data_IF_232531702695
#
_entry.id   IF_232531702695
#
_cell.length_a   1.000
_cell.length_b   1.000
_cell.length_c   1.000
_cell.angle_alpha   90.00
_cell.angle_beta   90.00
_cell.angle_gamma   90.00
#
_symmetry.space_group_name_H-M   'P 1'
#
loop_
_entity.id
_entity.type
_entity.pdbx_description
1 polymer ?
#
# COMPACT_ATOMS: atom_id res chain seq x y z
N UNK A 1 9.12 -24.22 76.80
CA UNK A 1 8.36 -24.81 76.20
C UNK A 1 7.06 -23.67 76.01
N UNK A 2 6.75 -23.03 74.86
CA UNK A 2 5.29 -22.29 74.79
C UNK A 2 5.89 -21.02 73.77
N UNK A 3 5.82 -20.91 72.62
CA UNK A 3 5.78 -19.80 71.62
C UNK A 3 4.37 -19.16 72.13
N UNK A 4 4.54 -18.15 71.10
CA UNK A 4 3.22 -17.47 70.13
C UNK A 4 4.19 -16.31 69.56
N UNK A 5 4.37 -16.44 68.44
CA UNK A 5 4.65 -15.69 67.54
C UNK A 5 3.48 -15.08 67.15
N UNK A 6 3.33 -13.54 67.58
CA UNK A 6 2.52 -12.74 66.77
C UNK A 6 3.35 -12.40 65.54
N UNK A 7 2.30 -13.06 64.23
CA UNK A 7 2.37 -12.41 62.85
C UNK A 7 2.10 -10.73 62.19
N UNK A 8 2.92 -10.07 62.60
CA UNK A 8 2.74 -8.54 61.94
C UNK A 8 1.87 -8.80 60.44
N UNK A 9 0.74 -9.03 60.63
CA UNK A 9 0.19 -8.40 58.89
C UNK A 9 0.37 -7.24 58.38
N UNK A 10 0.99 -7.06 57.52
CA UNK A 10 1.42 -5.58 56.64
C UNK A 10 2.34 -5.39 55.88
N UNK A 11 1.88 -5.53 54.75
CA UNK A 11 2.73 -4.45 53.66
C UNK A 11 2.33 -5.36 52.09
N UNK A 12 0.83 -5.64 52.09
CA UNK A 12 0.45 -5.67 50.48
C UNK A 12 -0.59 -4.47 49.98
N UNK A 13 0.52 -3.07 49.92
CA UNK A 13 -0.66 -1.68 49.59
C UNK A 13 0.61 -0.89 48.65
N UNK A 14 1.99 -1.11 48.78
CA UNK A 14 2.46 -0.20 48.17
C UNK A 14 2.24 -0.38 46.62
N UNK A 15 2.52 -1.64 46.47
CA UNK A 15 2.57 -1.94 44.25
C UNK A 15 1.25 -1.28 43.49
N UNK A 16 0.14 -1.60 44.22
CA UNK A 16 -0.98 -0.88 44.06
C UNK A 16 -1.09 0.19 43.47
N UNK A 17 -0.60 1.27 44.10
CA UNK A 17 -0.26 2.76 43.67
C UNK A 17 0.35 3.10 42.92
N UNK A 18 1.29 2.85 42.19
CA UNK A 18 2.58 2.78 41.54
C UNK A 18 1.84 1.76 40.35
N UNK A 19 1.40 0.85 39.98
CA UNK A 19 0.85 0.45 38.82
C UNK A 19 -0.79 0.95 38.46
N UNK A 20 -1.55 1.82 39.49
CA UNK A 20 -2.48 2.25 38.57
C UNK A 20 -2.05 3.72 38.45
N UNK A 21 -0.95 4.83 38.75
CA UNK A 21 -0.66 5.33 37.99
C UNK A 21 -0.02 5.63 36.73
N UNK A 22 1.33 4.57 36.86
CA UNK A 22 1.36 4.03 35.36
C UNK A 22 0.24 3.62 34.52
N UNK A 23 -0.64 2.78 34.34
CA UNK A 23 -2.11 2.64 33.98
C UNK A 23 -2.66 3.60 33.92
N UNK A 24 -2.73 4.94 34.80
CA UNK A 24 -3.62 6.17 34.28
C UNK A 24 -2.71 7.27 33.17
N UNK A 25 -1.37 7.25 33.23
CA UNK A 25 -0.41 7.04 32.15
C UNK A 25 -0.50 6.75 30.55
N UNK A 26 -0.65 5.32 30.93
CA UNK A 26 -0.36 5.00 29.67
C UNK A 26 -2.29 4.77 29.01
N UNK A 27 -3.30 4.75 29.66
CA UNK A 27 -4.34 5.64 29.10
C UNK A 27 -4.68 6.73 29.14
N UNK A 28 -3.87 7.60 29.38
CA UNK A 28 -4.15 9.34 29.43
C UNK A 28 -3.27 9.22 28.36
N UNK A 29 -2.19 8.80 27.92
CA UNK A 29 -1.57 8.86 26.41
C UNK A 29 -2.39 8.33 25.13
N UNK A 30 -2.66 6.92 25.28
CA UNK A 30 -3.44 6.30 24.65
C UNK A 30 -5.40 7.34 24.11
N UNK A 31 -5.63 7.90 25.15
CA UNK A 31 -6.90 9.14 25.10
C UNK A 31 -6.44 10.50 24.14
N UNK A 32 -5.26 10.31 24.77
CA UNK A 32 -4.84 11.96 23.81
C UNK A 32 -4.42 11.49 22.39
N UNK A 33 -3.81 10.33 22.35
CA UNK A 33 -3.27 10.09 20.96
C UNK A 33 -4.31 9.88 19.88
N UNK A 34 -5.57 8.81 21.12
CA UNK A 34 -6.75 8.84 20.15
C UNK A 34 -7.11 10.15 19.59
N UNK A 35 -7.24 11.24 20.20
CA UNK A 35 -8.26 12.58 20.24
C UNK A 35 -6.94 13.43 19.02
N UNK A 36 -6.24 13.43 18.77
CA UNK A 36 -5.33 13.89 18.16
C UNK A 36 -5.40 13.37 16.68
N UNK A 37 -5.20 11.94 16.99
CA UNK A 37 -5.73 11.45 15.79
C UNK A 37 -7.40 11.42 15.02
N UNK A 38 -8.15 11.54 15.86
CA UNK A 38 -9.23 12.18 15.37
C UNK A 38 -9.49 13.75 14.74
N UNK A 39 -8.73 14.64 15.53
CA UNK A 39 -8.72 15.71 15.42
C UNK A 39 -7.66 16.27 13.92
N UNK A 40 -6.33 15.56 13.58
CA UNK A 40 -5.79 14.97 12.33
C UNK A 40 -6.52 14.68 11.23
N UNK A 41 -7.47 13.60 11.31
CA UNK A 41 -8.21 12.89 10.24
C UNK A 41 -9.44 14.46 9.21
N UNK A 42 -9.46 15.31 10.83
CA UNK A 42 -10.38 16.29 10.18
C UNK A 42 -10.10 17.66 9.86
N UNK A 43 -8.92 17.98 10.40
CA UNK A 43 -7.56 19.09 10.00
C UNK A 43 -7.11 18.67 8.92
N UNK A 44 -6.27 17.80 8.67
CA UNK A 44 -5.11 17.30 7.57
C UNK A 44 -5.84 15.94 7.12
N UNK A 45 -6.46 16.11 6.28
CA UNK A 45 -6.76 14.21 6.01
C UNK A 45 -5.42 14.85 4.85
N UNK A 46 -5.33 14.39 4.23
CA UNK A 46 -4.00 14.84 3.39
C UNK A 46 -3.21 13.81 3.68
N UNK A 47 -2.34 14.64 4.89
CA UNK A 47 -1.06 14.41 5.71
C UNK A 47 -1.94 13.15 6.52
N UNK A 48 -2.62 12.63 6.65
CA UNK A 48 -2.51 11.53 7.32
C UNK A 48 -2.80 10.29 6.30
N UNK A 49 -3.05 10.90 5.34
CA UNK A 49 -2.81 9.67 4.34
C UNK A 49 -1.89 9.09 3.72
N UNK A 50 -0.91 10.13 3.33
CA UNK A 50 0.04 10.48 3.10
C UNK A 50 0.92 9.47 4.36
N UNK A 51 0.59 9.85 5.40
CA UNK A 51 1.20 8.64 6.60
C UNK A 51 1.07 7.92 6.47
N UNK A 52 -0.38 7.08 6.57
CA UNK A 52 -0.77 6.06 6.32
C UNK A 52 -0.17 4.97 4.96
N UNK A 53 0.06 5.81 3.91
CA UNK A 53 0.24 5.34 2.48
C UNK A 53 1.92 4.92 2.82
N UNK A 54 2.39 5.99 3.24
CA UNK A 54 4.21 5.94 3.49
C UNK A 54 4.20 4.12 4.67
N UNK A 55 3.58 4.33 5.47
CA UNK A 55 3.70 3.12 6.44
C UNK A 55 3.43 1.48 5.60
N UNK A 56 2.52 1.46 4.81
CA UNK A 56 1.33 0.71 4.33
C UNK A 56 2.90 0.28 2.96
N UNK A 57 3.03 1.47 2.04
CA UNK A 57 3.88 0.24 1.09
C UNK A 57 5.77 0.49 1.52
N UNK A 58 6.17 1.49 2.63
CA UNK A 58 6.95 1.06 3.04
C UNK A 58 7.29 -1.06 3.17
N UNK A 59 6.39 -1.05 4.43
CA UNK A 59 6.35 -2.70 4.95
C UNK A 59 6.58 -3.53 3.73
N UNK A 60 5.15 -3.53 2.60
CA UNK A 60 5.21 -4.08 1.49
C UNK A 60 7.00 -4.09 0.72
N UNK A 61 7.34 -2.87 0.68
CA UNK A 61 8.26 -3.14 -0.07
C UNK A 61 9.90 -3.34 0.17
N UNK A 62 9.66 -3.73 1.99
CA UNK A 62 10.56 -4.48 2.40
C UNK A 62 10.45 -5.98 1.82
N UNK A 63 8.96 -6.43 2.31
CA UNK A 63 8.60 -7.97 1.55
C UNK A 63 9.26 -8.16 0.04
N UNK A 64 8.54 -7.20 -0.49
CA UNK A 64 9.03 -7.49 -2.06
C UNK A 64 10.78 -8.11 -2.30
N UNK A 65 11.17 -7.06 -1.70
CA UNK A 65 13.01 -7.12 -1.65
C UNK A 65 13.41 -8.18 -1.10
N UNK A 66 12.86 -8.89 -0.11
CA UNK A 66 13.09 -10.26 0.37
C UNK A 66 12.80 -11.51 -0.09
N UNK A 67 11.29 -11.33 -0.66
CA UNK A 67 11.18 -12.42 -1.33
C UNK A 67 11.71 -12.43 -2.91
N UNK A 68 12.43 -11.62 -3.44
CA UNK A 68 13.35 -11.69 -4.41
C UNK A 68 14.58 -11.86 -4.28
N UNK A 69 15.40 -11.24 -2.62
CA UNK A 69 16.85 -11.61 -2.86
C UNK A 69 16.98 -13.12 -2.42
N UNK A 70 15.94 -13.35 -1.31
CA UNK A 70 16.11 -14.71 -0.71
C UNK A 70 15.44 -15.58 -0.83
N UNK A 71 14.14 -15.53 -2.54
CA UNK A 71 13.40 -16.72 -2.29
C UNK A 71 13.64 -16.68 -3.78
N UNK A 72 13.91 -15.72 -4.87
CA UNK A 72 13.87 -15.52 -5.95
C UNK A 72 12.43 -15.84 -6.54
N UNK A 73 11.35 -14.99 -5.55
CA UNK A 73 9.81 -15.21 -5.79
C UNK A 73 9.90 -13.26 -6.19
N UNK A 74 9.14 -13.09 -7.49
CA UNK A 74 9.09 -11.51 -7.98
C UNK A 74 7.42 -11.27 -7.39
N UNK A 75 7.48 -10.40 -7.01
CA UNK A 75 5.54 -9.70 -6.86
C UNK A 75 4.80 -9.84 -8.05
N UNK A 76 3.72 -10.72 -7.61
CA UNK A 76 2.45 -10.75 -9.08
C UNK A 76 1.35 -10.01 -8.47
N UNK A 77 0.88 -9.25 -9.87
CA UNK A 77 0.09 -8.49 -10.55
C UNK A 77 -0.64 -9.45 -10.92
N UNK A 78 -2.16 -9.80 -10.70
CA UNK A 78 -3.42 -9.92 -11.57
C UNK A 78 -3.85 -9.21 -12.35
N UNK A 79 -3.90 -9.12 -14.07
CA UNK A 79 -5.28 -8.72 -15.19
C UNK A 79 -6.05 -8.75 -14.87
N UNK A 80 -7.31 -8.05 -14.32
CA UNK A 80 -8.96 -8.47 -14.22
C UNK A 80 -9.11 -7.81 -15.53
N UNK A 81 -10.84 -7.43 -15.35
CA UNK A 81 -11.36 -7.02 -16.83
C UNK A 81 -10.46 -5.96 -17.04
N UNK A 82 -11.43 -5.80 -18.51
CA UNK A 82 -10.99 -4.26 -19.48
C UNK A 82 -12.27 -3.89 -19.07
N UNK A 83 -12.25 -2.27 -18.70
CA UNK A 83 -13.69 -1.69 -18.43
C UNK A 83 -12.65 -0.15 -18.34
N UNK A 84 -14.30 0.37 -17.58
CA UNK A 84 -13.57 1.84 -17.20
C UNK A 84 -13.64 2.16 -15.75
N UNK A 85 -13.80 3.41 -14.90
CA UNK A 85 -13.42 3.63 -13.87
C UNK A 85 -15.06 2.91 -13.05
N UNK A 86 -15.86 2.58 -13.42
CA UNK A 86 -16.75 1.80 -12.53
C UNK A 86 -16.51 0.44 -12.60
N UNK A 87 -15.45 0.06 -13.43
CA UNK A 87 -15.26 -1.90 -13.25
C UNK A 87 -14.20 -1.60 -12.27
N UNK A 88 -13.39 -0.97 -12.24
CA UNK A 88 -12.08 -0.38 -10.89
C UNK A 88 -13.08 -0.16 -10.02
N UNK A 89 -13.92 0.71 -9.70
CA UNK A 89 -15.15 0.26 -8.11
C UNK A 89 -15.43 -0.58 -7.93
N UNK A 90 -15.88 -1.15 -8.42
CA UNK A 90 -16.88 -2.81 -8.30
C UNK A 90 -15.43 -3.61 -8.11
N UNK A 91 -14.20 -3.59 -8.51
CA UNK A 91 -13.19 -4.94 -8.38
C UNK A 91 -12.77 -4.98 -7.06
N UNK A 92 -12.67 -3.28 -6.43
CA UNK A 92 -12.39 -2.92 -5.55
C UNK A 92 -13.45 -2.94 -4.15
N UNK A 93 -14.60 -2.88 -4.55
CA UNK A 93 -15.72 -2.73 -3.59
C UNK A 93 -16.01 -4.73 -3.73
N UNK A 94 -15.81 -5.26 -4.29
CA UNK A 94 -15.93 -6.91 -4.00
C UNK A 94 -15.06 -7.52 -3.39
N UNK A 95 -13.63 -6.65 -2.80
CA UNK A 95 -13.39 -7.20 -1.47
C UNK A 95 -12.17 -8.01 -2.24
N UNK A 96 -11.92 -7.65 -3.80
CA UNK A 96 -10.65 -8.23 -4.60
C UNK A 96 -9.28 -7.54 -4.00
N UNK A 97 -8.66 -8.17 -3.56
CA UNK A 97 -8.24 -7.46 -2.52
C UNK A 97 -6.21 -7.49 -2.43
N UNK A 98 -5.98 -8.68 -3.74
CA UNK A 98 -4.46 -8.94 -4.09
C UNK A 98 -4.76 -8.66 -5.71
N UNK A 99 -3.76 -7.23 -5.39
CA UNK A 99 -3.51 -6.66 -7.04
C UNK A 99 -4.05 -6.88 -8.39
N UNK A 100 -5.31 -6.80 -8.38
CA UNK A 100 -6.16 -7.13 -9.64
C UNK A 100 -5.73 -5.66 -10.13
N UNK A 101 -5.97 -5.59 -11.47
CA UNK A 101 -5.33 -4.64 -12.48
C UNK A 101 -6.34 -4.18 -13.34
N UNK A 102 -7.87 -3.74 -13.30
CA UNK A 102 -8.58 -3.17 -14.48
C UNK A 102 -8.04 -3.03 -15.60
N UNK A 103 -8.06 -3.50 -16.74
CA UNK A 103 -7.20 -3.09 -18.32
C UNK A 103 -8.00 -1.56 -18.64
N UNK A 104 -7.51 -0.01 -18.61
CA UNK A 104 -8.41 0.69 -18.62
C UNK A 104 -8.32 1.34 -20.18
N UNK A 105 -9.99 1.52 -20.79
CA UNK A 105 -10.28 1.85 -22.10
C UNK A 105 -9.71 2.76 -22.30
N UNK A 106 -9.96 3.93 -21.44
CA UNK A 106 -9.99 5.21 -21.05
C UNK A 106 -8.34 5.74 -21.44
N UNK A 107 -7.57 4.33 -21.73
CA UNK A 107 -6.05 4.60 -22.07
C UNK A 107 -5.67 4.26 -23.25
N UNK A 108 -6.80 3.28 -23.99
CA UNK A 108 -6.57 2.97 -24.99
C UNK A 108 -6.32 3.82 -26.38
N UNK A 109 -4.87 4.08 -26.70
CA UNK A 109 -4.57 5.23 -28.06
C UNK A 109 -3.48 4.52 -28.50
N UNK A 110 -3.44 5.27 -29.68
CA UNK A 110 -1.90 4.85 -30.42
C UNK A 110 -0.62 5.55 -29.37
N UNK A 111 0.56 5.21 -29.42
CA UNK A 111 1.76 5.25 -28.55
C UNK A 111 1.54 5.53 -27.05
N UNK A 112 0.29 4.90 -26.45
CA UNK A 112 0.31 4.46 -25.30
C UNK A 112 0.47 2.81 -25.03
N UNK A 113 1.18 1.83 -24.05
CA UNK A 113 0.90 0.81 -23.68
C UNK A 113 -0.44 0.89 -22.98
N UNK A 114 -0.87 -0.82 -23.13
CA UNK A 114 -1.89 -1.17 -22.50
C UNK A 114 -1.61 -0.83 -21.24
N UNK A 115 -3.04 0.18 -20.69
CA UNK A 115 -2.75 0.47 -19.22
C UNK A 115 -3.88 -0.39 -18.47
N UNK A 116 -2.96 -0.60 -17.52
CA UNK A 116 -4.11 -1.36 -16.07
C UNK A 116 -4.22 -0.61 -14.84
N UNK A 117 -4.82 -0.08 -13.99
CA UNK A 117 -4.84 0.70 -12.69
C UNK A 117 -5.76 -0.68 -12.02
N UNK A 118 -5.51 -0.14 -10.54
CA UNK A 118 -5.74 -0.47 -9.48
C UNK A 118 -5.61 0.73 -8.33
N UNK A 119 -7.17 1.27 -7.55
CA UNK A 119 -6.99 1.87 -6.84
C UNK A 119 -6.10 1.63 -5.58
N UNK A 120 -5.09 2.80 -5.24
CA UNK A 120 -4.15 2.61 -3.93
C UNK A 120 -4.79 1.68 -2.74
N UNK A 121 -5.61 1.65 -2.28
CA UNK A 121 -6.44 1.20 -1.15
C UNK A 121 -7.00 -0.03 -2.06
N UNK A 122 -7.06 -0.41 -2.82
CA UNK A 122 -7.48 -1.82 -3.37
C UNK A 122 -6.89 -2.66 -4.15
N UNK A 123 -5.13 -2.73 -3.31
CA UNK A 123 -3.81 -3.25 -4.04
C UNK A 123 -2.93 -2.83 -4.61
N UNK A 124 -3.24 -1.42 -5.30
CA UNK A 124 -2.71 -0.96 -6.23
C UNK A 124 -1.24 -0.04 -6.34
N UNK A 125 -1.67 0.24 -4.26
CA UNK A 125 -0.31 1.13 -4.09
C UNK A 125 0.88 -0.30 -3.87
N UNK A 126 1.27 -1.54 -4.05
CA UNK A 126 1.92 -2.56 -4.27
C UNK A 126 2.85 -1.67 -5.02
N UNK A 127 2.72 -0.71 -6.19
CA UNK A 127 3.70 -0.15 -6.84
C UNK A 127 4.34 1.04 -6.71
N UNK A 128 3.75 1.55 -5.61
CA UNK A 128 4.62 3.14 -4.70
C UNK A 128 5.90 2.36 -4.73
N UNK A 129 6.44 1.75 -3.97
CA UNK A 129 8.21 1.23 -3.37
C UNK A 129 8.51 0.82 -4.54
N UNK A 130 8.47 0.41 -5.85
CA UNK A 130 8.88 -0.41 -6.95
C UNK A 130 9.44 0.48 -7.94
N UNK A 131 10.40 0.45 -8.32
CA UNK A 131 11.60 0.95 -9.14
C UNK A 131 11.90 0.42 -10.56
N UNK A 132 12.28 1.15 -11.21
CA UNK A 132 13.04 0.85 -12.79
C UNK A 132 13.97 -0.35 -12.26
N UNK A 133 14.11 -1.29 -13.20
CA UNK A 133 14.84 -2.54 -13.44
C UNK A 133 14.40 -3.80 -12.27
N UNK A 134 13.27 -3.25 -11.35
CA UNK A 134 12.65 -4.28 -10.63
C UNK A 134 12.06 -5.71 -11.68
N UNK A 135 12.01 -6.33 -11.49
CA UNK A 135 10.99 -7.91 -12.07
C UNK A 135 9.73 -8.34 -11.37
N UNK A 136 8.79 -8.14 -12.21
CA UNK A 136 6.94 -8.34 -11.41
C UNK A 136 6.96 -9.76 -12.71
N UNK A 137 5.67 -10.68 -11.81
CA UNK A 137 4.97 -11.21 -12.40
C UNK A 137 3.76 -10.72 -12.96
N UNK A 138 3.12 -10.65 -14.42
CA UNK A 138 1.74 -10.73 -14.27
C UNK A 138 1.41 -11.57 -14.78
N UNK A 139 -0.21 -11.89 -14.00
CA UNK A 139 -0.66 -13.15 -14.54
C UNK A 139 -2.33 -12.70 -15.25
N UNK A 140 -2.55 -13.01 -16.03
CA UNK A 140 -4.41 -12.70 -16.50
C UNK A 140 -4.04 -12.23 -18.28
N UNK A 141 -5.53 -12.17 -18.51
CA UNK A 141 -5.27 -11.59 -20.19
C UNK A 141 -4.66 -11.69 -20.91
N UNK A 142 -4.18 -12.95 -20.80
CA UNK A 142 -3.00 -13.91 -22.21
C UNK A 142 -1.62 -13.14 -21.92
N UNK A 143 -1.46 -12.62 -21.39
CA UNK A 143 0.15 -11.18 -20.95
C UNK A 143 0.98 -12.06 -20.18
N UNK A 144 0.53 -13.33 -19.20
CA UNK A 144 1.08 -13.70 -18.07
C UNK A 144 2.66 -14.25 -18.55
N UNK A 145 3.70 -13.89 -17.52
CA UNK A 145 4.98 -13.71 -17.58
C UNK A 145 5.82 -12.64 -16.39
N UNK A 146 6.95 -13.03 -16.71
CA UNK A 146 7.80 -12.29 -15.82
C UNK A 146 8.04 -11.11 -16.72
N UNK A 147 7.93 -9.77 -16.08
CA UNK A 147 8.20 -7.98 -17.04
C UNK A 147 9.31 -7.43 -16.10
N UNK A 148 10.09 -6.42 -16.75
CA UNK A 148 10.85 -6.25 -16.12
C UNK A 148 10.25 -4.57 -16.27
N UNK A 149 10.37 -3.69 -15.15
CA UNK A 149 9.79 -1.86 -14.85
C UNK A 149 11.06 -1.10 -15.88
N UNK A 150 10.99 -0.75 -17.18
CA UNK A 150 11.46 -0.33 -17.79
C UNK A 150 11.40 1.66 -17.85
N UNK A 151 10.23 2.12 -17.22
CA UNK A 151 10.42 3.26 -17.26
C UNK A 151 9.19 3.88 -15.88
N UNK A 152 9.40 4.81 -15.32
CA UNK A 152 8.31 5.38 -14.41
C UNK A 152 7.67 6.84 -14.50
N UNK A 153 6.92 7.05 -14.54
CA UNK A 153 6.24 8.45 -15.06
C UNK A 153 4.96 8.68 -13.69
N UNK A 154 5.04 9.96 -13.86
CA UNK A 154 3.86 10.57 -12.40
C UNK A 154 3.72 11.86 -12.78
N UNK A 155 1.85 11.72 -12.83
CA UNK A 155 1.13 12.26 -13.55
C UNK A 155 0.01 13.24 -12.68
N UNK A 156 -0.33 14.21 -12.25
CA UNK A 156 -1.49 14.88 -11.54
C UNK A 156 -2.51 13.92 -11.36
N UNK A 157 -3.17 14.14 -10.64
CA UNK A 157 -4.36 13.46 -10.64
C UNK A 157 -5.72 13.87 -11.45
N UNK A 158 -5.69 15.08 -11.25
CA UNK A 158 -7.08 15.91 -11.78
C UNK A 158 -6.06 16.46 -13.16
N UNK A 159 -6.68 16.64 -14.18
CA UNK A 159 -6.00 17.53 -15.28
C UNK A 159 -5.39 16.76 -16.25
N UNK A 160 -4.71 15.56 -15.91
CA UNK A 160 -3.61 14.60 -16.60
C UNK A 160 -4.55 13.98 -17.69
N UNK A 161 -4.20 14.05 -19.34
CA UNK A 161 -4.49 13.29 -19.95
C UNK A 161 -3.98 12.47 -20.48
N UNK A 162 -4.60 11.26 -21.32
CA UNK A 162 -3.47 10.17 -22.02
C UNK A 162 -2.68 10.67 -22.74
N UNK A 163 -2.63 12.07 -23.25
CA UNK A 163 -1.96 12.47 -23.85
C UNK A 163 -0.24 12.37 -23.13
N UNK A 164 -0.66 12.71 -22.11
CA UNK A 164 0.61 12.43 -20.64
C UNK A 164 1.19 11.33 -20.92
N UNK A 165 0.29 10.54 -21.36
CA UNK A 165 1.27 8.50 -21.28
C UNK A 165 1.80 8.54 -22.44
N UNK A 166 2.14 9.51 -23.62
CA UNK A 166 2.49 9.24 -24.99
C UNK A 166 3.97 8.79 -24.82
N UNK A 167 4.40 8.07 -25.27
CA UNK A 167 5.63 7.88 -24.97
C UNK A 167 6.51 7.27 -23.72
N UNK A 168 5.44 6.48 -22.87
CA UNK A 168 5.45 5.72 -22.05
C UNK A 168 6.18 4.85 -22.02
N UNK A 169 7.43 3.70 -21.80
CA UNK A 169 8.04 2.67 -22.23
C UNK A 169 7.59 1.76 -22.46
N UNK A 170 7.09 0.54 -22.89
CA UNK A 170 6.85 -1.12 -22.31
C UNK A 170 5.28 -1.32 -23.70
N UNK A 171 5.21 -2.34 -23.09
CA UNK A 171 3.83 -3.18 -23.96
C UNK A 171 2.61 -3.47 -22.76
N UNK A 172 2.88 -2.95 -21.82
CA UNK A 172 2.37 -2.76 -20.51
C UNK A 172 2.15 -1.79 -19.63
N UNK A 173 1.33 -0.88 -18.65
CA UNK A 173 1.73 -0.32 -17.98
C UNK A 173 0.97 -0.46 -16.97
N UNK A 174 1.44 -0.24 -15.45
CA UNK A 174 0.23 -0.27 -14.39
C UNK A 174 0.15 1.10 -14.07
N UNK A 175 -1.05 1.28 -13.21
CA UNK A 175 -1.26 2.82 -12.66
C UNK A 175 -1.85 2.59 -11.48
N UNK A 176 -1.55 3.67 -10.29
CA UNK A 176 -1.83 3.84 -9.07
C UNK A 176 -1.79 5.32 -8.43
N UNK A 177 -2.45 5.40 -7.48
CA UNK A 177 -2.71 6.92 -6.74
C UNK A 177 -1.72 6.66 -5.66
N UNK A 178 -1.26 8.33 -5.63
CA UNK A 178 -0.33 8.55 -4.24
C UNK A 178 -1.75 8.69 -3.28
N UNK A 179 -1.31 8.27 -1.84
CA UNK A 179 -2.20 8.84 -0.70
C UNK A 179 -1.77 10.09 -0.45
N UNK A 180 -2.88 10.64 -0.37
CA UNK A 180 -2.99 12.57 -0.34
C UNK A 180 -2.49 12.93 -0.81
N UNK A 181 -1.73 12.79 -2.16
CA UNK A 181 -0.91 13.52 -3.26
C UNK A 181 -1.98 14.08 -4.73
N UNK A 182 -1.76 14.87 -4.60
CA UNK A 182 -2.20 15.44 -6.38
C UNK A 182 -1.28 14.35 -7.51
N UNK A 183 -1.33 13.37 -7.30
CA UNK A 183 -0.38 12.52 -8.12
C UNK A 183 -0.48 11.12 -8.24
N UNK A 184 -0.77 10.55 -9.71
CA UNK A 184 -0.20 9.04 -9.60
C UNK A 184 0.90 8.65 -10.30
N UNK A 185 1.44 7.45 -10.21
CA UNK A 185 2.59 6.53 -10.76
C UNK A 185 1.84 5.61 -11.89
N UNK A 186 2.71 5.63 -12.86
CA UNK A 186 2.67 5.08 -13.85
C UNK A 186 3.90 3.88 -13.51
N UNK A 187 4.26 2.57 -13.92
CA UNK A 187 5.49 2.14 -14.08
C UNK A 187 5.13 1.41 -15.78
N UNK A 188 5.99 1.63 -16.61
CA UNK A 188 6.17 1.07 -17.93
C UNK A 188 6.73 -0.60 -17.88
N UNK A 189 6.47 -1.39 -18.36
CA UNK A 189 6.86 -3.02 -18.34
C UNK A 189 7.30 -3.31 -19.66
N UNK A 190 7.74 -4.12 -19.96
CA UNK A 190 8.31 -5.23 -20.80
C UNK A 190 8.49 -6.57 -20.53
N UNK A 191 8.21 -7.23 -21.51
CA UNK A 191 8.05 -8.73 -21.23
C UNK A 191 10.04 -9.83 -21.15
N UNK A 192 9.95 -10.16 -20.05
CA UNK A 192 12.05 -10.34 -20.35
C UNK A 192 11.05 -11.39 -20.98
N UNK A 193 12.12 -11.65 -21.95
CA UNK A 193 12.25 -13.19 -23.06
C UNK A 193 13.04 -13.88 -22.09
N UNK A 194 12.75 -15.24 -22.19
CA UNK A 194 13.47 -16.44 -21.85
C UNK A 194 14.50 -16.87 -22.87
N UNK A 195 15.78 -16.18 -22.40
CA UNK A 195 17.07 -16.82 -23.48
C UNK A 195 17.37 -18.10 -23.76
#
# INVERSE_FOLDING_TARGET
MGERAEHRAGTKKRGRKAGNIVLGALGGVLVLGGVALLLGVWLIPDTVEQGYGALKSGYRGTVDKVQEQVFDEYPTVELGVTGDEADLDIACNAGDTYHTFTIMKSYERDGVPTTAAAHNNCGGDVLLPWNEGQKINIEGDGMDGLYEIIDIRYTPKIWATTEDLIGLQGDLALQTCFYGEDRMKFIGLVKVEDS
#
